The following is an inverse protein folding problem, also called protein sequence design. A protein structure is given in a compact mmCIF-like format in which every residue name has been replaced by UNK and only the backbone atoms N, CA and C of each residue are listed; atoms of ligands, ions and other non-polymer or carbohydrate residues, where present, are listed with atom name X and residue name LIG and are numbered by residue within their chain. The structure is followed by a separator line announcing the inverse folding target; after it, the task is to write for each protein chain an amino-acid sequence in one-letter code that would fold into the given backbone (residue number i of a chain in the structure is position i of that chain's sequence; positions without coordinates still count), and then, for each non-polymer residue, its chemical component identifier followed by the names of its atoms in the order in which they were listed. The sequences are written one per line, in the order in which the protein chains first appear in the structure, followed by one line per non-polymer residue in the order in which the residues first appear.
data_IF_017995241777
#
_entry.id   IF_017995241777
#
_cell.length_a   1.000
_cell.length_b   1.000
_cell.length_c   1.000
_cell.angle_alpha   90.00
_cell.angle_beta   90.00
_cell.angle_gamma   90.00
#
_symmetry.space_group_name_H-M   'P 1'
#
loop_
_entity.id
_entity.type
_entity.pdbx_description
1 polymer ?
#
# COMPACT_ATOMS: atom_id res chain seq x y z
N UNK A 1 10.49 -70.95 31.15
CA UNK A 1 9.90 -69.85 30.31
C UNK A 1 10.04 -68.51 30.17
N UNK A 2 11.20 -67.54 30.27
CA UNK A 2 10.88 -66.00 30.40
C UNK A 2 12.13 -65.19 29.62
N UNK A 3 12.38 -65.52 28.48
CA UNK A 3 13.02 -64.62 27.28
C UNK A 3 12.13 -63.78 26.04
N UNK A 4 11.10 -64.40 25.98
CA UNK A 4 10.24 -63.93 25.27
C UNK A 4 9.77 -62.37 25.42
N UNK A 5 9.28 -62.21 26.56
CA UNK A 5 8.91 -60.14 27.09
C UNK A 5 10.00 -59.31 27.10
N UNK A 6 11.58 -59.79 26.76
CA UNK A 6 12.68 -58.94 26.81
C UNK A 6 13.05 -58.76 24.96
N UNK A 7 12.71 -59.80 24.47
CA UNK A 7 12.96 -59.65 22.84
C UNK A 7 11.49 -58.75 22.26
N UNK A 8 10.46 -58.86 22.95
CA UNK A 8 9.44 -58.38 22.25
C UNK A 8 9.66 -56.97 21.94
N UNK A 9 10.35 -56.13 22.86
CA UNK A 9 10.25 -54.95 23.45
C UNK A 9 11.43 -54.39 22.39
N UNK A 10 12.45 -55.30 21.84
CA UNK A 10 13.53 -55.05 21.24
C UNK A 10 13.14 -54.77 19.87
N UNK A 11 12.49 -56.21 18.95
CA UNK A 11 11.88 -55.84 18.30
C UNK A 11 10.42 -54.80 18.02
N UNK A 12 10.31 -54.28 18.91
CA UNK A 12 8.79 -53.34 18.68
C UNK A 12 9.97 -51.62 18.48
N UNK A 13 11.02 -51.73 19.17
CA UNK A 13 11.96 -50.64 19.04
C UNK A 13 12.55 -50.55 17.73
N UNK A 14 12.89 -51.64 17.54
CA UNK A 14 13.78 -52.01 15.95
C UNK A 14 12.47 -51.42 14.40
N UNK A 15 11.41 -52.19 15.29
CA UNK A 15 9.95 -51.49 14.01
C UNK A 15 10.18 -50.16 13.96
N UNK A 16 9.86 -49.65 14.87
CA UNK A 16 10.01 -48.08 15.26
C UNK A 16 10.44 -47.33 14.51
N UNK A 17 11.75 -47.70 14.93
CA UNK A 17 13.33 -46.67 14.40
C UNK A 17 12.93 -47.50 12.65
N UNK A 18 13.32 -48.30 12.18
CA UNK A 18 12.75 -48.96 10.76
C UNK A 18 11.61 -48.04 10.06
N UNK A 19 10.35 -48.05 10.97
CA UNK A 19 9.43 -47.36 10.20
C UNK A 19 9.42 -45.57 10.37
N UNK A 20 10.39 -46.17 11.09
CA UNK A 20 10.89 -43.59 11.38
C UNK A 20 11.69 -43.53 9.74
N UNK A 21 12.76 -44.20 9.43
CA UNK A 21 13.46 -44.17 8.57
C UNK A 21 12.98 -44.53 7.12
N UNK A 22 11.94 -45.26 7.57
CA UNK A 22 11.32 -45.48 5.89
C UNK A 22 10.13 -44.29 5.44
N UNK A 23 9.56 -43.91 6.85
CA UNK A 23 8.49 -42.82 6.49
C UNK A 23 8.91 -41.32 6.44
N UNK A 24 10.25 -40.81 6.76
CA UNK A 24 10.45 -39.79 6.83
C UNK A 24 11.36 -38.92 5.55
N UNK A 25 12.05 -39.70 4.60
CA UNK A 25 11.96 -39.72 3.63
C UNK A 25 10.66 -39.82 2.15
N UNK A 26 10.02 -40.38 2.46
CA UNK A 26 8.70 -40.68 1.25
C UNK A 26 7.88 -39.27 1.60
N UNK A 27 7.91 -38.39 2.61
CA UNK A 27 7.04 -37.06 2.78
C UNK A 27 8.34 -35.95 2.29
N UNK A 28 9.09 -36.38 1.84
CA UNK A 28 10.34 -35.42 1.20
C UNK A 28 9.97 -35.52 -0.32
N UNK A 29 10.10 -36.47 -0.46
CA UNK A 29 9.71 -36.69 -2.20
C UNK A 29 8.51 -36.17 -2.80
N UNK A 30 7.29 -36.62 -2.16
CA UNK A 30 6.37 -35.79 -2.61
C UNK A 30 6.62 -34.03 -2.62
N UNK A 31 6.77 -33.37 -2.23
CA UNK A 31 7.01 -31.90 -2.27
C UNK A 31 8.27 -31.40 -3.64
N UNK A 32 9.24 -32.31 -3.72
CA UNK A 32 9.95 -32.13 -5.08
C UNK A 32 9.14 -32.21 -6.39
N UNK A 33 8.24 -32.98 -6.32
CA UNK A 33 6.97 -33.45 -7.27
C UNK A 33 6.55 -31.93 -8.03
N UNK A 34 5.68 -31.34 -6.90
CA UNK A 34 4.97 -30.55 -7.16
C UNK A 34 5.74 -29.21 -7.27
N UNK A 35 7.20 -29.19 -7.47
CA UNK A 35 8.10 -28.15 -7.88
C UNK A 35 8.77 -28.36 -9.59
N UNK A 36 8.67 -29.60 -10.02
CA UNK A 36 9.43 -29.99 -11.08
C UNK A 36 7.75 -29.92 -12.37
N UNK A 37 6.88 -30.05 -11.47
CA UNK A 37 5.09 -30.26 -12.78
C UNK A 37 5.02 -28.55 -13.22
N UNK A 38 5.21 -27.59 -12.20
CA UNK A 38 5.41 -26.04 -12.36
C UNK A 38 6.26 -25.86 -13.25
N UNK A 39 7.52 -26.10 -13.29
CA UNK A 39 8.60 -26.07 -14.54
C UNK A 39 8.70 -26.68 -15.67
N UNK A 40 7.75 -27.52 -15.77
CA UNK A 40 7.52 -28.21 -17.32
C UNK A 40 6.42 -27.14 -17.98
N UNK A 41 5.33 -26.95 -17.22
CA UNK A 41 4.56 -26.21 -17.49
C UNK A 41 4.82 -24.91 -18.44
N UNK A 42 5.62 -24.16 -17.61
CA UNK A 42 6.46 -22.99 -17.95
C UNK A 42 7.23 -22.98 -19.59
N UNK A 43 7.77 -24.00 -19.32
CA UNK A 43 8.90 -24.18 -20.76
C UNK A 43 7.58 -24.89 -21.95
N UNK A 44 6.58 -25.40 -21.67
CA UNK A 44 6.00 -25.65 -22.87
C UNK A 44 4.78 -24.03 -23.10
N UNK A 45 4.83 -23.24 -22.23
CA UNK A 45 3.89 -22.33 -22.08
C UNK A 45 4.96 -20.87 -23.40
N UNK A 46 6.56 -21.32 -22.55
CA UNK A 46 7.30 -20.30 -23.15
C UNK A 46 7.13 -20.84 -24.71
N UNK A 47 7.39 -21.76 -25.29
CA UNK A 47 7.05 -22.40 -26.68
C UNK A 47 6.29 -22.01 -27.37
N UNK A 48 5.32 -21.89 -26.48
CA UNK A 48 4.20 -21.54 -27.61
C UNK A 48 3.81 -20.28 -27.67
N UNK A 49 4.38 -19.26 -26.96
CA UNK A 49 4.46 -17.74 -27.29
C UNK A 49 5.33 -17.80 -28.11
N UNK A 50 6.77 -18.27 -28.27
CA UNK A 50 7.66 -17.80 -29.13
C UNK A 50 7.33 -18.50 -30.33
N UNK A 51 6.25 -19.79 -30.58
CA UNK A 51 5.92 -19.91 -31.98
C UNK A 51 4.67 -18.67 -32.52
N UNK A 52 3.88 -18.08 -31.28
CA UNK A 52 2.71 -17.02 -31.96
C UNK A 52 3.65 -15.84 -31.83
N UNK A 53 4.73 -15.42 -31.42
CA UNK A 53 5.88 -13.97 -32.18
C UNK A 53 5.93 -14.18 -33.12
N UNK A 54 6.12 -15.31 -34.27
CA UNK A 54 6.86 -15.39 -35.95
C UNK A 54 5.82 -14.76 -36.83
N UNK A 55 4.99 -14.21 -36.62
CA UNK A 55 3.91 -14.20 -37.79
C UNK A 55 4.44 -12.23 -37.57
N UNK A 56 4.68 -11.91 -39.07
CA UNK A 56 5.11 -10.76 -39.02
C UNK A 56 4.43 -9.95 -39.78
N UNK A 57 4.53 -8.14 -39.36
CA UNK A 57 3.40 -7.18 -40.18
C UNK A 57 4.42 -6.90 -40.67
N UNK A 58 3.22 -6.60 -42.32
CA UNK A 58 3.78 -6.05 -43.87
C UNK A 58 3.79 -4.97 -43.70
N UNK A 59 4.88 -4.38 -44.62
CA UNK A 59 5.50 -2.63 -45.02
C UNK A 59 4.18 -2.40 -45.73
N UNK A 60 3.66 -0.72 -45.20
CA UNK A 60 2.89 -0.14 -45.79
C UNK A 60 4.04 0.65 -46.36
N UNK A 61 4.12 1.20 -47.59
CA UNK A 61 4.83 2.18 -48.65
C UNK A 61 4.09 3.53 -47.88
N UNK A 62 4.92 4.46 -47.79
CA UNK A 62 4.36 6.15 -47.96
C UNK A 62 5.17 6.82 -49.02
N UNK A 63 4.60 6.96 -50.25
CA UNK A 63 4.96 7.96 -50.90
C UNK A 63 3.99 8.89 -50.55
N UNK A 64 4.41 10.22 -50.93
CA UNK A 64 3.61 11.65 -51.29
C UNK A 64 3.99 12.40 -49.61
N UNK A 65 5.19 13.41 -50.05
CA UNK A 65 5.84 13.69 -48.87
C UNK A 65 6.74 15.45 -48.78
N UNK A 66 5.78 16.51 -48.65
CA UNK A 66 6.08 17.96 -48.43
C UNK A 66 4.53 18.01 -47.16
N UNK A 67 4.20 18.37 -47.72
CA UNK A 67 2.73 18.62 -46.93
C UNK A 67 2.61 17.56 -45.15
N UNK A 68 2.15 16.38 -46.23
CA UNK A 68 2.60 15.04 -44.74
C UNK A 68 3.94 15.03 -44.06
N UNK A 69 5.17 15.53 -44.29
CA UNK A 69 6.43 15.18 -43.78
C UNK A 69 6.04 16.45 -42.12
N UNK A 70 5.49 16.93 -42.22
CA UNK A 70 5.15 17.72 -40.52
C UNK A 70 4.40 17.37 -39.98
N UNK A 71 2.96 16.00 -40.65
CA UNK A 71 2.26 15.78 -40.13
C UNK A 71 2.83 14.12 -39.50
N UNK A 72 4.23 13.68 -40.46
CA UNK A 72 4.53 12.55 -40.06
C UNK A 72 5.52 13.15 -39.22
N UNK A 73 6.41 14.11 -38.83
CA UNK A 73 7.48 14.76 -37.98
C UNK A 73 6.68 14.96 -36.74
N UNK A 74 5.51 15.39 -36.38
CA UNK A 74 4.91 15.61 -35.06
C UNK A 74 4.66 13.76 -34.77
N UNK A 75 4.10 13.22 -35.54
CA UNK A 75 3.44 11.58 -35.82
C UNK A 75 4.93 10.92 -35.01
N UNK A 76 6.16 11.21 -35.46
CA UNK A 76 6.80 10.62 -35.22
C UNK A 76 7.63 11.02 -33.33
N UNK A 77 7.72 12.36 -34.11
CA UNK A 77 7.78 12.95 -31.95
C UNK A 77 6.70 12.13 -31.36
N UNK A 78 5.86 12.45 -31.29
CA UNK A 78 4.61 12.05 -30.56
C UNK A 78 4.98 10.17 -30.37
N UNK A 79 5.16 9.73 -31.30
CA UNK A 79 5.38 8.28 -31.29
C UNK A 79 7.20 7.92 -30.57
N UNK A 80 7.62 8.73 -30.35
CA UNK A 80 9.92 9.03 -29.58
C UNK A 80 8.87 9.25 -28.07
N UNK A 81 7.99 10.17 -28.26
CA UNK A 81 8.03 10.92 -26.94
C UNK A 81 7.32 9.48 -25.69
N UNK A 82 6.01 8.44 -26.37
CA UNK A 82 5.57 7.73 -26.10
C UNK A 82 6.45 6.22 -25.91
N UNK A 83 7.71 6.05 -26.91
CA UNK A 83 8.36 5.46 -26.25
C UNK A 83 9.41 5.38 -24.91
N UNK A 84 9.61 6.80 -24.89
CA UNK A 84 10.47 7.06 -24.00
C UNK A 84 9.77 7.51 -22.44
N UNK A 85 8.24 7.31 -22.55
CA UNK A 85 7.62 7.43 -21.66
C UNK A 85 7.45 5.76 -20.83
N UNK A 86 7.24 4.73 -21.95
CA UNK A 86 6.79 3.49 -21.82
C UNK A 86 8.29 3.22 -21.36
N UNK A 87 9.49 3.40 -21.63
CA UNK A 87 11.00 3.07 -21.17
C UNK A 87 11.51 3.55 -20.24
N UNK A 88 10.71 4.92 -19.61
CA UNK A 88 10.51 5.60 -17.68
C UNK A 88 9.91 4.40 -16.92
N UNK A 89 8.54 4.12 -17.87
CA UNK A 89 7.48 3.35 -16.79
C UNK A 89 8.02 1.72 -16.71
N UNK A 90 8.82 1.03 -17.40
CA UNK A 90 9.26 -0.13 -17.90
C UNK A 90 10.84 -0.51 -16.66
N UNK A 91 11.87 0.84 -16.50
CA UNK A 91 12.40 0.87 -15.79
C UNK A 91 12.16 0.71 -14.35
N UNK A 92 10.85 1.70 -14.20
CA UNK A 92 10.31 1.87 -12.60
C UNK A 92 9.79 0.67 -12.20
N UNK A 93 8.86 -0.21 -13.00
CA UNK A 93 8.52 -1.50 -13.00
C UNK A 93 9.78 -2.61 -12.54
N UNK A 94 10.80 -2.16 -13.66
CA UNK A 94 12.41 -3.17 -13.32
C UNK A 94 12.83 -2.86 -12.03
N UNK A 95 12.62 -1.38 -11.48
CA UNK A 95 13.26 -0.92 -10.19
C UNK A 95 12.84 -1.41 -8.99
N UNK A 96 11.26 -1.53 -9.15
CA UNK A 96 10.33 -1.92 -8.31
C UNK A 96 10.35 -3.73 -8.51
N UNK A 97 10.58 -4.49 -9.45
CA UNK A 97 10.74 -5.60 -9.12
C UNK A 97 12.45 -6.17 -8.49
N UNK A 98 13.30 -5.32 -8.92
CA UNK A 98 14.49 -5.97 -8.38
C UNK A 98 14.38 -5.52 -6.64
N UNK A 99 13.93 -4.36 -6.12
CA UNK A 99 13.48 -4.20 -4.70
C UNK A 99 12.74 -5.12 -3.99
N UNK A 100 11.41 -5.59 -4.92
CA UNK A 100 11.02 -6.83 -4.53
C UNK A 100 12.17 -7.92 -4.34
N UNK A 101 12.04 -8.60 -5.29
CA UNK A 101 13.30 -9.73 -5.19
C UNK A 101 14.11 -9.51 -4.25
N UNK A 102 14.84 -8.10 -3.92
CA UNK A 102 15.89 -8.34 -2.84
C UNK A 102 15.52 -8.42 -1.33
N UNK A 103 14.42 -8.12 -1.47
CA UNK A 103 13.12 -8.07 -0.05
C UNK A 103 13.30 -9.32 0.15
N UNK A 104 12.79 -10.33 -0.97
CA UNK A 104 12.26 -11.43 -0.79
C UNK A 104 13.64 -12.22 -0.68
N UNK A 105 15.02 -11.65 -1.16
CA UNK A 105 15.91 -12.53 -1.06
C UNK A 105 16.57 -12.37 0.41
N UNK A 106 16.74 -11.10 1.15
CA UNK A 106 16.69 -10.81 2.62
C UNK A 106 15.56 -11.30 3.26
N UNK A 107 14.51 -11.73 2.95
CA UNK A 107 13.63 -12.17 3.79
C UNK A 107 13.99 -13.83 3.86
N UNK A 108 14.43 -14.60 2.63
CA UNK A 108 14.42 -15.97 2.18
C UNK A 108 15.66 -16.93 2.47
N UNK A 109 16.62 -15.51 3.07
CA UNK A 109 18.28 -15.89 3.49
C UNK A 109 18.08 -16.66 4.77
N UNK A 110 17.25 -15.81 6.13
CA UNK A 110 16.99 -16.31 7.25
C UNK A 110 16.18 -17.43 7.70
N UNK A 111 14.93 -17.72 6.47
CA UNK A 111 13.70 -18.50 5.94
C UNK A 111 15.00 -20.01 5.79
N UNK A 112 15.59 -20.22 4.86
CA UNK A 112 16.42 -21.22 4.37
C UNK A 112 17.54 -21.50 5.57
N UNK A 113 18.26 -20.73 6.26
CA UNK A 113 18.90 -20.91 7.33
C UNK A 113 18.15 -21.61 8.68
N UNK A 114 16.91 -21.17 8.69
CA UNK A 114 16.26 -21.99 9.59
C UNK A 114 15.13 -23.45 9.45
N UNK A 115 15.13 -23.49 7.95
CA UNK A 115 15.21 -24.74 7.97
C UNK A 115 16.11 -25.37 7.88
N UNK A 116 17.34 -25.36 7.55
CA UNK A 116 18.38 -26.10 7.52
C UNK A 116 18.72 -26.31 9.14
N UNK A 117 18.56 -25.70 10.12
CA UNK A 117 18.63 -26.08 11.30
C UNK A 117 17.85 -26.85 11.66
N UNK A 118 16.45 -26.68 11.57
CA UNK A 118 15.12 -27.36 11.87
C UNK A 118 15.68 -28.96 11.52
N UNK A 119 16.15 -29.33 10.14
CA UNK A 119 16.53 -30.70 9.61
C UNK A 119 18.01 -30.95 10.21
N UNK A 120 18.70 -30.42 10.57
CA UNK A 120 19.77 -30.91 11.68
C UNK A 120 19.20 -30.97 12.87
N UNK A 121 18.21 -30.59 13.75
CA UNK A 121 17.86 -30.30 14.99
C UNK A 121 17.11 -32.22 14.80
N UNK A 122 16.01 -32.59 14.24
CA UNK A 122 15.72 -33.76 13.69
C UNK A 122 16.95 -34.90 13.57
N UNK A 123 17.51 -34.83 12.79
CA UNK A 123 18.25 -35.81 13.15
C UNK A 123 19.43 -35.91 14.15
N UNK A 124 20.00 -35.08 14.78
CA UNK A 124 20.49 -34.89 16.26
C UNK A 124 19.93 -35.38 16.73
N UNK A 125 18.13 -35.32 17.06
CA UNK A 125 17.38 -35.41 18.50
C UNK A 125 17.34 -37.14 17.89
N UNK A 126 17.12 -37.60 16.40
CA UNK A 126 16.72 -39.15 16.41
C UNK A 126 18.17 -39.93 16.89
N UNK A 127 19.30 -39.14 16.62
CA UNK A 127 20.78 -39.52 16.56
C UNK A 127 20.79 -40.15 18.52
N UNK A 128 20.32 -38.60 19.19
CA UNK A 128 20.74 -39.07 20.18
C UNK A 128 19.07 -40.15 20.93
N UNK A 129 18.43 -39.91 20.65
CA UNK A 129 16.76 -41.19 20.70
C UNK A 129 18.23 -42.70 20.94
N UNK A 130 18.55 -43.11 19.30
CA UNK A 130 18.96 -43.91 19.28
C UNK A 130 20.47 -44.43 20.12
N UNK A 131 21.25 -43.53 20.17
CA UNK A 131 22.01 -43.83 21.27
C UNK A 131 21.81 -43.69 22.82
N UNK A 132 20.29 -43.15 23.49
CA UNK A 132 19.97 -43.37 24.50
C UNK A 132 19.97 -45.07 24.27
N UNK A 133 18.82 -46.04 23.56
CA UNK A 133 18.62 -46.85 23.72
C UNK A 133 19.57 -48.06 23.84
N UNK A 134 20.68 -47.37 22.85
CA UNK A 134 22.40 -48.60 22.51
C UNK A 134 22.88 -48.85 23.74
N UNK A 135 23.03 -47.35 24.73
CA UNK A 135 23.41 -47.20 26.18
C UNK A 135 22.55 -48.11 27.05
N UNK A 136 21.36 -47.46 26.87
CA UNK A 136 20.72 -48.50 28.23
C UNK A 136 20.16 -50.14 27.96
N UNK A 137 20.74 -50.52 26.64
CA UNK A 137 20.41 -52.01 26.00
C UNK A 137 22.39 -52.41 26.02
N UNK A 138 23.33 -51.79 26.42
CA UNK A 138 24.62 -52.20 27.00
C UNK A 138 24.53 -52.14 28.25
N UNK A 139 24.00 -51.62 29.40
CA UNK A 139 24.02 -51.72 30.87
C UNK A 139 23.58 -52.65 30.89
N UNK A 140 21.99 -53.43 30.02
CA UNK A 140 21.58 -55.02 30.02
C UNK A 140 22.87 -56.19 29.64
N UNK A 141 23.34 -55.70 28.68
CA UNK A 141 24.30 -56.84 28.37
C UNK A 141 25.42 -56.63 29.47
N UNK A 142 26.39 -55.86 29.89
CA UNK A 142 27.46 -55.86 30.88
C UNK A 142 26.79 -56.71 32.30
N UNK A 143 25.37 -56.80 32.45
CA UNK A 143 24.34 -57.12 33.16
C UNK A 143 24.77 -59.08 32.86
N UNK A 144 24.73 -59.09 31.68
CA UNK A 144 24.37 -60.85 31.30
C UNK A 144 26.15 -61.45 31.03
N UNK A 145 27.03 -60.58 30.16
CA UNK A 145 27.93 -61.26 29.32
C UNK A 145 29.15 -60.35 30.07
N UNK A 146 29.33 -58.98 30.98
CA UNK A 146 30.28 -58.53 31.05
C UNK A 146 31.23 -57.84 30.51
N UNK A 147 30.27 -57.88 29.21
CA UNK A 147 31.39 -57.07 27.95
C UNK A 147 30.92 -55.74 28.28
N UNK A 148 31.99 -54.54 28.36
CA UNK A 148 31.88 -53.31 28.37
C UNK A 148 31.79 -52.76 27.95
N UNK A 149 32.24 -52.98 26.45
CA UNK A 149 32.36 -52.42 24.89
C UNK A 149 31.31 -51.55 24.49
N UNK A 150 30.34 -52.09 24.43
CA UNK A 150 29.35 -51.40 24.15
C UNK A 150 28.33 -50.68 25.33
N UNK A 151 28.81 -50.53 26.06
CA UNK A 151 28.10 -49.53 26.82
C UNK A 151 28.75 -48.37 26.95
N UNK A 152 30.27 -48.38 26.80
CA UNK A 152 31.27 -47.34 26.32
C UNK A 152 30.77 -46.50 25.16
N UNK A 153 30.26 -47.42 23.56
CA UNK A 153 29.79 -46.90 22.59
C UNK A 153 28.90 -45.95 22.96
N UNK A 154 27.63 -47.22 23.73
CA UNK A 154 26.88 -46.05 23.40
C UNK A 154 26.57 -44.63 24.18
N UNK A 155 27.51 -44.45 25.65
CA UNK A 155 27.71 -43.23 26.33
C UNK A 155 28.44 -42.28 25.49
N UNK A 156 29.58 -43.28 24.46
CA UNK A 156 30.19 -41.50 23.40
C UNK A 156 29.37 -41.04 22.57
N UNK A 157 28.08 -42.50 21.80
CA UNK A 157 27.68 -41.45 21.12
C UNK A 157 26.37 -40.39 21.41
N UNK A 158 25.73 -41.10 22.72
CA UNK A 158 25.02 -39.90 23.33
C UNK A 158 25.74 -38.94 23.46
N UNK A 159 26.49 -38.24 24.16
CA UNK A 159 27.94 -37.39 24.39
C UNK A 159 27.62 -36.76 23.53
N UNK A 160 28.67 -37.59 22.34
CA UNK A 160 28.83 -36.65 21.24
C UNK A 160 27.43 -35.93 20.32
N UNK A 161 26.52 -36.55 20.55
CA UNK A 161 25.32 -36.17 20.12
C UNK A 161 24.48 -34.70 20.93
N UNK A 162 25.15 -35.02 22.44
CA UNK A 162 24.38 -34.06 23.79
C UNK A 162 25.45 -32.84 23.16
N UNK A 163 26.87 -32.74 22.76
CA UNK A 163 27.86 -32.06 22.52
C UNK A 163 27.49 -30.96 21.24
N UNK A 164 26.61 -31.96 20.32
CA UNK A 164 26.62 -30.97 19.28
C UNK A 164 24.94 -30.15 19.63
N UNK A 165 24.12 -31.24 20.16
CA UNK A 165 22.86 -30.34 20.25
C UNK A 165 23.50 -28.53 21.72
N UNK A 166 23.98 -28.91 22.32
CA UNK A 166 25.09 -27.83 22.80
C UNK A 166 25.56 -26.98 22.61
N UNK A 167 26.21 -27.28 21.45
CA UNK A 167 26.86 -25.81 20.50
C UNK A 167 25.94 -25.68 20.02
N UNK A 168 24.92 -26.19 19.07
CA UNK A 168 23.73 -25.56 18.30
C UNK A 168 22.70 -24.62 19.48
N UNK A 169 22.65 -25.19 20.40
CA UNK A 169 21.86 -24.03 21.39
C UNK A 169 22.54 -22.86 21.93
N UNK A 170 23.47 -23.03 22.33
CA UNK A 170 24.73 -21.78 22.73
C UNK A 170 24.80 -20.96 21.15
N UNK A 171 24.91 -21.07 20.25
CA UNK A 171 25.07 -21.22 19.11
C UNK A 171 23.94 -19.96 18.40
N UNK A 172 22.37 -20.68 18.57
CA UNK A 172 20.92 -19.98 18.74
C UNK A 172 20.87 -18.86 19.98
N UNK A 173 21.14 -19.07 21.09
CA UNK A 173 21.05 -18.35 22.30
C UNK A 173 22.13 -16.92 21.85
N UNK A 174 23.44 -17.47 21.22
CA UNK A 174 24.23 -16.14 20.86
C UNK A 174 23.70 -15.45 19.47
N UNK A 175 23.45 -16.09 18.36
CA UNK A 175 22.52 -15.40 17.10
C UNK A 175 21.07 -14.99 18.04
N UNK A 176 20.42 -15.44 18.86
CA UNK A 176 18.78 -14.45 19.83
C UNK A 176 19.22 -13.24 20.03
N UNK A 177 20.66 -13.23 20.57
CA UNK A 177 20.72 -12.00 21.34
C UNK A 177 20.89 -11.14 19.62
N UNK A 178 19.91 -9.80 19.72
CA UNK A 178 19.86 -9.41 18.70
C UNK A 178 21.37 -8.06 18.68
N UNK A 179 22.04 -9.34 17.21
CA UNK A 179 23.03 -8.66 16.51
C UNK A 179 22.42 -6.58 16.68
N UNK A 180 22.76 -6.35 17.26
CA UNK A 180 23.05 -4.31 17.22
C UNK A 180 23.82 -4.87 15.54
N UNK A 181 23.30 -4.70 14.73
CA UNK A 181 23.99 -4.32 13.66
C UNK A 181 24.90 -3.18 13.56
N UNK A 182 26.02 -3.06 14.51
CA UNK A 182 26.33 -1.65 13.95
C UNK A 182 26.77 -1.18 12.82
N UNK A 183 25.99 -0.49 12.05
CA UNK A 183 25.90 -0.01 10.92
C UNK A 183 27.36 0.77 11.03
N UNK A 184 28.49 0.47 10.28
CA UNK A 184 29.49 1.80 10.23
C UNK A 184 28.74 2.14 9.24
N UNK A 185 29.24 3.49 10.24
CA UNK A 185 28.28 4.72 9.68
C UNK A 185 29.88 5.02 9.26
N UNK A 186 30.10 4.65 7.54
CA UNK A 186 30.63 5.36 6.98
C UNK A 186 30.59 6.82 7.35
N UNK A 187 31.62 6.97 7.78
CA UNK A 187 31.85 9.03 7.97
C UNK A 187 31.97 9.53 6.59
N UNK A 188 30.79 9.84 6.10
CA UNK A 188 30.69 10.67 5.13
C UNK A 188 31.41 11.88 5.52
N UNK A 189 32.51 12.63 4.81
CA UNK A 189 33.16 13.34 4.77
C UNK A 189 32.22 14.93 4.80
N UNK A 190 31.48 14.84 5.74
CA UNK A 190 30.46 16.04 5.66
C UNK A 190 31.26 17.40 5.70
N UNK A 191 30.82 18.40 4.71
CA UNK A 191 32.14 20.07 4.07
C UNK A 191 31.42 20.65 5.84
N UNK A 192 32.71 21.15 6.56
CA UNK A 192 33.15 21.32 7.34
C UNK A 192 32.17 23.06 7.16
N UNK A 193 30.97 22.82 7.04
CA UNK A 193 30.21 24.74 7.48
C UNK A 193 30.71 25.18 8.59
N UNK A 194 31.10 26.46 9.36
CA UNK A 194 31.07 26.92 10.28
C UNK A 194 30.01 27.65 10.81
N UNK A 195 29.01 26.47 10.80
CA UNK A 195 27.72 27.00 11.58
C UNK A 195 27.91 28.12 13.01
N UNK A 196 27.61 29.38 12.70
CA UNK A 196 27.69 30.04 13.75
C UNK A 196 26.88 29.37 15.42
N UNK A 197 27.86 29.55 16.22
CA UNK A 197 27.32 28.97 17.56
C UNK A 197 26.31 29.30 17.89
N UNK A 198 24.72 28.52 17.46
CA UNK A 198 23.57 28.96 18.34
C UNK A 198 23.98 28.46 19.82
N UNK A 199 23.21 29.67 20.07
CA UNK A 199 23.27 29.51 22.01
C UNK A 199 21.84 28.45 22.70
N UNK A 200 22.63 26.84 22.72
CA UNK A 200 21.72 26.09 23.28
C UNK A 200 20.92 26.71 24.39
N UNK A 201 20.10 27.65 24.87
CA UNK A 201 19.62 28.21 25.77
C UNK A 201 18.14 26.32 25.89
N UNK A 202 18.07 26.43 27.15
CA UNK A 202 17.23 25.06 27.33
C UNK A 202 15.71 25.73 27.08
N UNK A 203 15.39 24.99 26.01
CA UNK A 203 13.88 25.28 25.74
C UNK A 203 13.23 23.53 26.51
N UNK A 204 11.88 24.00 26.82
CA UNK A 204 11.39 22.63 27.29
C UNK A 204 11.11 22.22 26.07
N UNK A 205 11.00 21.13 26.47
CA UNK A 205 10.29 20.36 24.39
C UNK A 205 8.98 20.19 24.10
N UNK A 206 9.01 20.47 23.23
CA UNK A 206 7.50 20.76 22.90
C UNK A 206 6.84 19.20 22.57
N UNK A 207 5.52 19.02 23.38
CA UNK A 207 4.94 17.91 22.89
C UNK A 207 4.15 17.92 21.27
N UNK A 208 4.58 16.67 21.09
CA UNK A 208 4.20 16.10 19.67
C UNK A 208 3.40 16.61 19.06
N UNK A 209 2.91 17.49 18.06
CA UNK A 209 1.72 18.03 17.71
C UNK A 209 0.31 16.77 17.55
N UNK A 210 -0.84 17.28 18.09
CA UNK A 210 -1.82 16.37 17.62
C UNK A 210 -1.69 15.87 16.31
N UNK A 211 -2.12 14.31 15.92
CA UNK A 211 -2.60 14.20 14.53
C UNK A 211 -3.74 14.71 14.03
N UNK A 212 -4.33 15.39 14.72
CA UNK A 212 -5.54 16.56 13.96
C UNK A 212 -4.99 17.89 13.44
N UNK A 213 -3.40 17.98 14.21
CA UNK A 213 -3.30 19.22 13.57
C UNK A 213 -1.48 19.28 12.60
N UNK A 214 -1.37 18.13 12.24
CA UNK A 214 -0.11 17.24 11.61
C UNK A 214 -0.83 16.85 9.96
N UNK A 215 -0.21 18.01 8.74
CA UNK A 215 -0.31 17.96 7.95
C UNK A 215 -0.69 16.11 7.37
N UNK A 216 -1.75 15.76 6.64
CA UNK A 216 -1.47 14.57 5.86
C UNK A 216 -1.74 13.42 6.41
N UNK A 217 -2.20 13.61 8.19
CA UNK A 217 -2.73 12.82 9.02
C UNK A 217 -3.81 12.15 8.37
N UNK A 218 -3.99 11.09 8.93
CA UNK A 218 -5.67 10.32 8.74
C UNK A 218 -6.72 11.00 9.32
N UNK A 219 -6.21 11.72 10.58
CA UNK A 219 -7.24 12.01 11.87
C UNK A 219 -7.47 13.55 11.09
N UNK A 220 -6.24 14.86 10.34
CA UNK A 220 -6.76 15.59 9.78
C UNK A 220 -7.51 15.62 8.56
N UNK A 221 -7.52 14.73 7.30
CA UNK A 221 -8.20 14.31 6.25
C UNK A 221 -9.76 14.29 6.79
N UNK A 222 -9.91 13.82 7.89
CA UNK A 222 -11.75 13.30 8.78
C UNK A 222 -12.44 14.75 8.99
N UNK A 223 -11.56 15.54 9.15
CA UNK A 223 -12.07 16.88 9.64
C UNK A 223 -11.79 17.93 8.72
N UNK A 224 -11.18 17.61 7.93
CA UNK A 224 -10.80 18.09 6.03
C UNK A 224 -12.38 17.68 5.42
N UNK A 225 -12.81 16.37 5.52
CA UNK A 225 -14.32 16.25 4.98
C UNK A 225 -15.17 16.48 5.79
N UNK A 226 -15.17 16.58 7.10
CA UNK A 226 -16.35 17.36 7.91
C UNK A 226 -16.81 18.82 7.25
N UNK A 227 -15.67 19.63 7.42
CA UNK A 227 -15.37 20.85 7.28
C UNK A 227 -15.94 21.34 5.82
N UNK A 228 -15.51 20.14 4.91
CA UNK A 228 -16.39 20.79 3.41
C UNK A 228 -17.64 20.34 3.47
N UNK A 229 -18.59 19.00 4.19
CA UNK A 229 -19.42 19.24 4.25
C UNK A 229 -20.00 20.11 4.79
N UNK A 230 -19.95 20.86 5.87
CA UNK A 230 -20.42 21.83 6.53
C UNK A 230 -20.41 23.05 5.65
N UNK A 231 -19.00 23.58 5.22
CA UNK A 231 -19.19 24.33 4.28
C UNK A 231 -20.34 24.14 2.98
N UNK A 232 -20.47 23.12 2.54
CA UNK A 232 -21.52 22.84 1.51
C UNK A 232 -23.19 23.18 2.48
N UNK A 233 -23.07 22.97 3.61
CA UNK A 233 -24.30 23.02 3.96
C UNK A 233 -24.92 24.72 4.67
N UNK A 234 -23.18 25.15 4.69
CA UNK A 234 -23.60 26.85 4.71
C UNK A 234 -23.75 27.89 3.28
N UNK A 235 -23.36 27.29 2.62
CA UNK A 235 -23.48 27.64 0.89
C UNK A 235 -24.83 27.53 0.56
N UNK A 236 -25.67 26.33 0.78
CA UNK A 236 -26.97 26.05 0.40
C UNK A 236 -27.76 26.71 1.35
N UNK A 237 -27.85 27.19 2.62
CA UNK A 237 -28.29 27.90 3.65
C UNK A 237 -28.48 29.38 2.84
N UNK A 238 -27.49 29.72 3.05
CA UNK A 238 -26.82 31.11 2.31
C UNK A 238 -27.71 31.45 0.78
N UNK A 239 -27.58 30.21 0.03
CA UNK A 239 -28.88 29.83 -1.22
C UNK A 239 -30.02 30.24 -1.05
N UNK A 240 -30.63 29.33 0.03
CA UNK A 240 -32.03 29.35 0.67
C UNK A 240 -32.66 30.52 1.11
N UNK A 241 -31.08 31.64 1.70
CA UNK A 241 -31.41 33.26 1.89
C UNK A 241 -31.47 33.68 1.11
N UNK A 242 -30.76 33.24 -0.17
CA UNK A 242 -30.72 34.79 -0.99
C UNK A 242 -31.87 34.78 -1.91
N UNK A 243 -32.63 33.07 -2.16
CA UNK A 243 -34.13 33.00 -2.80
C UNK A 243 -34.88 33.86 -1.79
N UNK A 244 -35.38 33.43 -0.82
CA UNK A 244 -36.05 34.48 0.16
C UNK A 244 -35.98 35.35 0.06
N UNK A 245 -35.08 36.31 -0.02
CA UNK A 245 -34.49 37.71 -0.17
C UNK A 245 -35.35 38.57 -1.60
N UNK A 246 -34.49 37.41 -2.37
CA UNK A 246 -35.27 37.31 -3.95
C UNK A 246 -37.23 37.46 -4.24
N UNK A 247 -37.41 36.76 -3.63
CA UNK A 247 -39.04 36.59 -3.64
C UNK A 247 -39.52 37.74 -2.70
N UNK A 248 -39.28 37.84 -1.67
CA UNK A 248 -39.45 39.33 -0.93
C UNK A 248 -39.12 40.81 -1.10
N UNK A 249 -38.39 41.10 -2.08
CA UNK A 249 -37.82 41.98 -2.79
C UNK A 249 -39.07 42.35 -3.32
N UNK A 250 -38.78 43.84 -3.00
CA UNK A 250 -40.12 45.01 -3.17
C UNK A 250 -39.64 45.37 -4.53
N UNK A 251 -40.78 45.98 -5.30
CA UNK A 251 -40.25 46.73 -6.99
C UNK A 251 -39.45 47.43 -6.52
N UNK A 252 -38.38 47.17 -7.09
CA UNK A 252 -37.56 48.23 -7.16
C UNK A 252 -38.02 49.35 -7.86
N UNK A 253 -37.10 50.72 -7.47
CA UNK A 253 -37.95 51.81 -7.67
C UNK A 253 -37.89 51.75 -8.98
N UNK A 254 -36.54 51.56 -10.06
CA UNK A 254 -36.63 51.33 -11.31
C UNK A 254 -37.57 51.03 -12.19
N UNK A 255 -38.04 49.93 -11.81
CA UNK A 255 -39.01 49.12 -12.67
C UNK A 255 -40.15 49.44 -12.41
N UNK A 256 -40.48 49.63 -11.20
CA UNK A 256 -41.63 50.73 -10.90
C UNK A 256 -41.79 51.63 -11.70
N UNK A 257 -41.31 52.31 -12.05
CA UNK A 257 -40.60 54.07 -12.64
C UNK A 257 -41.20 53.71 -13.87
N UNK A 258 -40.09 52.55 -14.50
CA UNK A 258 -40.44 52.19 -15.88
C UNK A 258 -42.11 51.81 -16.07
N UNK A 259 -42.44 50.78 -14.96
CA UNK A 259 -43.85 50.47 -15.25
C UNK A 259 -45.00 51.49 -15.54
N UNK A 260 -44.49 53.17 -14.39
CA UNK A 260 -45.18 53.54 -14.56
C UNK A 260 -45.44 54.72 -16.05
N UNK A 261 -43.92 55.08 -15.98
CA UNK A 261 -43.99 55.50 -17.50
C UNK A 261 -44.62 54.87 -18.74
N UNK A 262 -44.59 53.53 -18.53
CA UNK A 262 -45.28 52.52 -19.65
C UNK A 262 -46.80 52.75 -19.36
N UNK A 263 -47.33 52.45 -18.19
CA UNK A 263 -48.47 53.01 -17.73
C UNK A 263 -48.90 54.59 -18.13
N UNK A 264 -48.33 55.13 -18.15
CA UNK A 264 -48.52 56.68 -18.39
C UNK A 264 -48.71 56.78 -20.08
N UNK A 265 -49.36 56.04 -20.53
CA UNK A 265 -50.75 56.31 -21.88
C UNK A 265 -51.71 57.14 -20.35
N UNK A 266 -52.62 57.79 -21.56
CA UNK A 266 -53.26 58.76 -20.53
C UNK A 266 -54.89 58.25 -19.84
N UNK A 267 -54.36 57.89 -18.75
CA UNK A 267 -55.40 57.09 -17.89
C UNK A 267 -55.44 57.99 -16.20
N UNK A 268 -54.61 59.20 -16.63
CA UNK A 268 -54.84 60.20 -15.39
C UNK A 268 -55.76 60.98 -15.87
N UNK A 269 -56.97 61.07 -16.64
CA UNK A 269 -58.29 61.06 -16.83
C UNK A 269 -59.27 60.80 -15.38
N UNK A 270 -59.17 60.04 -14.78
CA UNK A 270 -59.75 59.30 -13.86
C UNK A 270 -59.41 60.17 -12.49
N UNK A 271 -58.16 60.73 -12.24
CA UNK A 271 -58.22 61.59 -11.23
C UNK A 271 -58.39 62.68 -11.29
N UNK A 272 -59.31 63.55 -12.53
CA UNK A 272 -59.81 65.03 -12.55
C UNK A 272 -58.69 65.80 -12.61
N UNK A 273 -57.85 65.69 -13.60
CA UNK A 273 -56.90 66.58 -14.25
C UNK A 273 -57.52 67.44 -14.83
N UNK A 274 -57.70 68.97 -14.58
CA UNK A 274 -59.12 69.37 -15.43
C UNK A 274 -57.84 70.21 -15.93
N UNK A 275 -58.70 69.95 -17.10
CA UNK A 275 -57.94 70.50 -18.68
C UNK A 275 -57.49 71.76 -18.37
N UNK A 276 -56.10 72.27 -19.19
CA UNK A 276 -55.74 73.92 -18.74
C UNK A 276 -57.00 74.31 -19.85
N UNK A 277 -57.42 74.10 -20.66
CA UNK A 277 -58.94 74.48 -21.60
C UNK A 277 -59.65 75.05 -20.59
N UNK A 278 -59.85 74.49 -19.61
CA UNK A 278 -61.31 74.14 -18.71
C UNK A 278 -61.07 75.46 -17.62
N UNK A 279 -59.91 75.37 -16.84
CA UNK A 279 -59.39 76.35 -16.01
C UNK A 279 -59.35 77.84 -17.18
N UNK A 280 -58.82 77.73 -18.35
CA UNK A 280 -58.98 79.53 -18.93
C UNK A 280 -59.77 80.10 -19.19
N UNK A 281 -61.31 79.10 -19.62
CA UNK A 281 -62.93 79.27 -19.42
C UNK A 281 -63.43 79.66 -18.09
N UNK A 282 -62.91 79.08 -17.12
CA UNK A 282 -63.49 79.19 -15.55
C UNK A 282 -63.05 80.85 -15.91
N UNK A 283 -61.77 80.96 -15.44
CA UNK A 283 -60.66 82.01 -15.34
C UNK A 283 -61.24 83.15 -16.63
N UNK A 284 -62.16 83.01 -18.11
CA UNK A 284 -62.37 84.32 -18.64
C UNK A 284 -63.81 84.39 -18.60
N UNK A 285 -64.82 83.52 -17.53
CA UNK A 285 -65.86 83.50 -17.25
C UNK A 285 -65.98 84.47 -15.66
N UNK A 286 -64.90 84.23 -14.75
CA UNK A 286 -64.39 85.39 -13.70
C UNK A 286 -64.31 86.60 -13.86
N UNK A 287 -63.56 86.92 -15.29
CA UNK A 287 -63.17 87.91 -15.72
C UNK A 287 -64.37 88.72 -16.56
N UNK A 288 -65.48 88.10 -17.32
CA UNK A 288 -66.57 88.31 -17.94
C UNK A 288 -67.21 89.04 -16.20
N UNK A 289 -67.72 88.43 -15.10
CA UNK A 289 -68.12 88.57 -13.77
C UNK A 289 -67.88 90.08 -13.88
N UNK A 290 -66.76 90.05 -13.69
CA UNK A 290 -66.10 91.24 -12.61
C UNK A 290 -66.29 92.38 -13.80
N UNK A 291 -65.97 92.89 -14.71
CA UNK A 291 -66.52 93.87 -15.73
C UNK A 291 -67.87 93.76 -15.51
N UNK A 292 -68.90 92.99 -15.90
CA UNK A 292 -69.83 93.03 -15.82
C UNK A 292 -70.87 93.95 -14.27
N UNK A 293 -69.96 93.86 -13.54
CA UNK A 293 -70.52 94.70 -12.20
C UNK A 293 -71.47 93.55 -11.31
N UNK A 294 -71.84 92.24 -11.93
CA UNK A 294 -72.63 91.36 -10.66
C UNK A 294 -71.47 90.64 -9.85
#
# INVERSE_FOLDING_TARGET
MGGQVLGGGVIVLVAVALWLVYLMPTLQSRRQYDAAERNAVRLNQALRVLAETSETPEEVRLELNTRTALAQQKLARRAMAERESAALEGARVDLERARIERAVARNAAPARQARARRRLRLTATILALAGIGIAVWGVVEVLTVGAQALMWSGVALTGLSALVLHRMARVAARAALPATESVERVAREVQDVALEPQSREWAPRELPRPLTASAGSRAAAVLDVEAARDALRQAAMEEALRSRVEEQEPTRIETARVARSAADGPDFASMGYVDDEEIEAHVRGLLARRASGQ
#
